data_IF_249664590952
#
_entry.id   IF_249664590952
#
_cell.length_a   1.000
_cell.length_b   1.000
_cell.length_c   1.000
_cell.angle_alpha   90.00
_cell.angle_beta   90.00
_cell.angle_gamma   90.00
#
_symmetry.space_group_name_H-M   'P 1'
#
loop_
_entity.id
_entity.type
_entity.pdbx_description
1 polymer ?
#
# COMPACT_ATOMS: atom_id res chain seq x y z
N UNK A 1 18.56 30.30 40.16
CA UNK A 1 17.09 29.86 39.36
C UNK A 1 16.83 30.10 37.86
N UNK A 2 18.00 30.39 37.30
CA UNK A 2 17.97 30.83 36.22
C UNK A 2 18.01 29.35 35.62
N UNK A 3 18.94 28.31 35.58
CA UNK A 3 19.87 26.94 35.83
C UNK A 3 18.81 26.00 35.17
N UNK A 4 17.48 25.87 36.32
CA UNK A 4 16.60 24.98 36.64
C UNK A 4 15.09 25.60 35.35
N UNK A 5 15.12 26.71 35.05
CA UNK A 5 14.01 26.93 33.77
C UNK A 5 14.99 26.51 32.13
N UNK A 6 16.19 26.79 32.63
CA UNK A 6 16.58 26.06 30.75
C UNK A 6 16.86 24.80 30.83
N UNK A 7 17.17 24.04 31.62
CA UNK A 7 17.13 22.58 31.73
C UNK A 7 15.54 22.15 31.18
N UNK A 8 14.22 22.58 31.86
CA UNK A 8 13.00 22.24 31.45
C UNK A 8 12.62 22.31 30.05
N UNK A 9 13.02 23.81 29.34
CA UNK A 9 13.09 24.09 28.41
C UNK A 9 13.72 23.35 27.25
N UNK A 10 14.85 23.27 27.31
CA UNK A 10 15.97 22.61 26.58
C UNK A 10 14.65 21.09 26.69
N UNK A 11 14.10 20.15 27.68
CA UNK A 11 13.31 18.99 27.57
C UNK A 11 12.20 19.23 26.73
N UNK A 12 11.46 20.00 26.91
CA UNK A 12 10.65 20.71 25.98
C UNK A 12 10.47 20.57 24.80
N UNK A 13 11.95 21.34 24.51
CA UNK A 13 12.00 21.22 23.02
C UNK A 13 12.58 19.92 22.13
N UNK A 14 13.23 18.99 23.14
CA UNK A 14 13.72 17.64 22.34
C UNK A 14 12.57 16.73 22.48
N UNK A 15 11.75 17.32 23.84
CA UNK A 15 10.36 16.31 23.80
C UNK A 15 9.59 16.66 21.99
N UNK A 16 9.47 18.05 21.78
CA UNK A 16 8.47 18.36 20.87
C UNK A 16 9.24 18.08 19.60
N UNK A 17 10.83 18.10 19.41
CA UNK A 17 11.35 17.82 18.58
C UNK A 17 11.25 16.12 17.63
N UNK A 18 11.20 15.19 18.69
CA UNK A 18 10.89 13.75 18.46
C UNK A 18 9.49 13.48 17.81
N UNK A 19 8.56 14.54 18.16
CA UNK A 19 7.55 14.64 17.51
C UNK A 19 7.24 14.43 16.09
N UNK A 20 8.16 15.10 15.40
CA UNK A 20 8.15 15.37 14.29
C UNK A 20 9.17 14.42 13.29
N UNK A 21 9.70 13.11 14.13
CA UNK A 21 10.19 12.53 12.74
C UNK A 21 9.76 11.01 12.60
N UNK A 22 8.46 10.78 13.32
CA UNK A 22 7.56 10.03 12.90
C UNK A 22 6.52 9.42 11.50
N UNK A 23 6.69 10.71 11.02
CA UNK A 23 5.26 10.63 9.84
C UNK A 23 6.00 10.13 8.54
N UNK A 24 6.71 8.80 8.86
CA UNK A 24 7.28 8.28 7.42
C UNK A 24 5.84 7.85 6.47
N UNK A 25 5.51 8.92 5.98
CA UNK A 25 4.06 8.65 5.46
C UNK A 25 3.76 7.40 4.37
N UNK A 26 2.91 6.56 3.82
CA UNK A 26 2.72 5.66 3.01
C UNK A 26 3.53 5.75 1.53
N UNK A 27 3.22 7.68 1.56
CA UNK A 27 3.96 7.98 -0.06
C UNK A 27 5.53 7.48 0.01
N UNK A 28 6.25 7.41 1.15
CA UNK A 28 7.83 7.46 1.08
C UNK A 28 8.25 5.94 1.45
N UNK A 29 7.26 4.60 1.28
CA UNK A 29 7.50 3.30 0.99
C UNK A 29 7.14 2.90 0.30
N UNK A 30 6.78 3.55 -1.16
CA UNK A 30 6.72 3.01 -2.33
C UNK A 30 6.57 4.04 -3.32
N UNK A 31 7.44 5.06 -2.92
CA UNK A 31 8.16 5.90 -3.73
C UNK A 31 8.92 5.51 -4.70
N UNK A 32 9.81 4.74 -4.61
CA UNK A 32 10.92 3.83 -5.69
C UNK A 32 9.45 3.44 -6.67
N UNK A 33 8.95 2.79 -6.42
CA UNK A 33 8.25 1.89 -6.96
C UNK A 33 7.38 3.22 -8.18
N UNK A 34 6.67 4.33 -7.57
CA UNK A 34 6.19 4.69 -8.63
C UNK A 34 7.34 5.89 -9.02
N UNK A 35 8.27 5.83 -9.01
CA UNK A 35 9.49 6.71 -9.71
C UNK A 35 9.53 5.72 -11.11
N UNK A 36 9.99 4.58 -10.69
CA UNK A 36 10.41 3.32 -11.93
C UNK A 36 9.19 3.17 -12.63
N UNK A 37 7.71 3.10 -12.18
CA UNK A 37 6.91 3.42 -12.78
C UNK A 37 6.31 4.58 -13.88
N UNK A 38 6.51 5.49 -13.25
CA UNK A 38 6.50 6.86 -14.36
C UNK A 38 7.28 6.87 -15.47
N UNK A 39 8.88 6.50 -14.90
CA UNK A 39 10.10 5.90 -15.73
C UNK A 39 9.79 5.15 -17.24
N UNK A 40 8.59 4.42 -16.84
CA UNK A 40 8.48 3.21 -17.71
C UNK A 40 9.27 2.31 -17.87
N UNK A 41 10.10 1.93 -16.32
CA UNK A 41 11.00 1.14 -15.96
C UNK A 41 10.06 -0.17 -14.94
N UNK A 42 9.35 -0.51 -15.93
CA UNK A 42 8.30 -1.70 -15.26
C UNK A 42 8.68 -2.72 -14.69
N UNK A 43 10.11 -3.35 -14.97
CA UNK A 43 10.85 -4.67 -14.17
C UNK A 43 11.12 -4.18 -12.84
N UNK A 44 11.79 -2.77 -12.85
CA UNK A 44 12.36 -2.24 -11.91
C UNK A 44 11.21 -2.08 -10.88
N UNK A 45 10.41 -1.53 -10.96
CA UNK A 45 8.95 -0.96 -10.46
C UNK A 45 8.24 -2.44 -10.17
N UNK A 46 8.63 -3.51 -10.24
CA UNK A 46 7.72 -5.08 -10.36
C UNK A 46 8.92 -5.44 -8.90
N UNK A 47 10.39 -5.31 -9.07
CA UNK A 47 11.39 -5.79 -7.77
C UNK A 47 11.37 -4.81 -6.96
N UNK A 48 10.53 -3.73 -7.32
CA UNK A 48 10.35 -2.44 -5.57
C UNK A 48 9.10 -3.18 -5.19
N UNK A 49 8.32 -3.98 -5.79
CA UNK A 49 7.22 -4.40 -5.51
C UNK A 49 7.72 -5.54 -4.24
N UNK A 50 8.67 -6.53 -5.24
CA UNK A 50 8.76 -8.03 -4.79
C UNK A 50 9.78 -7.74 -3.09
N UNK A 51 10.52 -6.81 -3.18
CA UNK A 51 11.09 -6.30 -1.77
C UNK A 51 10.31 -5.52 -0.70
N UNK A 52 9.50 -4.84 -1.16
CA UNK A 52 8.62 -4.09 -0.44
C UNK A 52 7.87 -4.62 1.08
N UNK A 53 8.80 -4.80 2.24
CA UNK A 53 7.90 -6.01 3.11
C UNK A 53 6.67 -4.93 4.16
N UNK A 54 6.64 -3.67 3.30
CA UNK A 54 5.05 -3.10 3.61
C UNK A 54 3.72 -3.50 3.07
N UNK A 55 4.11 -3.53 1.98
CA UNK A 55 3.21 -3.41 1.18
C UNK A 55 2.74 -5.46 0.93
N UNK A 56 3.95 -6.20 1.57
CA UNK A 56 3.85 -7.42 1.70
C UNK A 56 2.84 -7.84 2.70
N UNK A 57 3.01 -6.98 3.94
CA UNK A 57 2.26 -7.08 5.28
C UNK A 57 0.66 -7.56 4.82
N UNK A 58 0.45 -8.27 5.28
CA UNK A 58 -1.05 -9.32 5.53
C UNK A 58 -2.27 -8.13 5.55
N UNK A 59 -2.31 -7.04 5.77
CA UNK A 59 -3.11 -5.44 5.81
C UNK A 59 -2.94 -5.09 4.88
N UNK A 60 -1.67 -4.45 3.77
CA UNK A 60 -1.96 -4.01 2.36
C UNK A 60 -2.18 -5.28 1.34
N UNK A 61 -1.93 -6.62 1.78
CA UNK A 61 -2.03 -7.65 0.42
C UNK A 61 -2.73 -7.22 -0.28
N UNK A 62 -4.07 -6.54 -0.24
CA UNK A 62 -5.01 -6.34 -1.34
C UNK A 62 -4.38 -5.18 -2.32
N UNK A 63 -3.59 -4.09 -1.58
CA UNK A 63 -2.96 -3.33 -2.42
C UNK A 63 -1.90 -3.26 -3.47
N UNK A 64 -0.90 -4.44 -2.69
CA UNK A 64 0.41 -5.28 -3.00
C UNK A 64 -0.48 -6.19 -4.58
N UNK A 65 -1.45 -6.58 -4.18
CA UNK A 65 -1.90 -7.52 -5.39
C UNK A 65 -2.37 -6.65 -6.52
N UNK A 66 -2.79 -5.15 -6.43
CA UNK A 66 -3.51 -4.41 -7.22
C UNK A 66 -2.63 -3.68 -8.00
N UNK A 67 -1.26 -3.60 -7.53
CA UNK A 67 0.22 -2.65 -7.65
C UNK A 67 0.61 -3.98 -8.64
N UNK A 68 0.64 -5.06 -8.34
CA UNK A 68 1.79 -6.24 -9.28
C UNK A 68 0.67 -6.41 -10.58
N UNK A 69 -0.73 -6.59 -10.07
CA UNK A 69 -1.52 -6.74 -11.66
C UNK A 69 -0.85 -5.58 -12.68
N UNK A 70 -1.68 -4.36 -12.33
CA UNK A 70 -1.10 -3.25 -13.02
C UNK A 70 0.28 -3.38 -13.57
N UNK A 71 1.12 -3.66 -13.00
CA UNK A 71 2.70 -3.78 -13.39
C UNK A 71 2.81 -4.71 -14.42
N UNK A 72 2.31 -5.93 -14.15
CA UNK A 72 2.32 -7.21 -15.23
C UNK A 72 1.66 -6.36 -16.57
N UNK A 73 0.57 -5.68 -16.66
CA UNK A 73 -0.45 -5.32 -17.14
C UNK A 73 0.32 -4.72 -18.09
N UNK A 74 1.36 -3.80 -17.81
CA UNK A 74 1.97 -2.74 -18.70
C UNK A 74 3.53 -3.69 -18.97
N UNK A 75 3.94 -4.33 -18.38
CA UNK A 75 4.66 -5.02 -18.79
C UNK A 75 4.69 -6.28 -20.06
N UNK A 76 3.20 -6.40 -20.33
CA UNK A 76 2.37 -7.17 -21.20
C UNK A 76 2.19 -8.43 -20.83
N UNK A 77 2.99 -8.90 -19.68
CA UNK A 77 2.28 -9.63 -19.46
C UNK A 77 0.90 -10.60 -18.35
N UNK A 78 -0.01 -9.94 -19.46
CA UNK A 78 -1.41 -9.98 -19.52
C UNK A 78 -2.18 -11.73 -18.49
N UNK A 79 -1.17 -12.44 -18.70
CA UNK A 79 -1.15 -13.60 -18.03
C UNK A 79 -1.26 -14.00 -16.46
N UNK A 80 0.22 -13.27 -15.80
CA UNK A 80 0.55 -12.54 -14.50
C UNK A 80 -0.80 -11.67 -14.37
N UNK A 81 -0.38 -10.26 -14.46
CA UNK A 81 -1.61 -9.70 -14.74
C UNK A 81 -3.37 -10.48 -14.24
N UNK A 82 -3.61 -11.20 -15.18
CA UNK A 82 -4.72 -11.57 -14.39
C UNK A 82 -4.99 -12.67 -12.99
N UNK A 83 -3.49 -13.22 -12.84
CA UNK A 83 -3.20 -14.09 -11.61
C UNK A 83 -3.53 -13.11 -10.15
N UNK A 84 -2.87 -12.22 -10.69
CA UNK A 84 -2.66 -11.16 -9.77
C UNK A 84 -4.53 -10.50 -9.14
N UNK A 85 -5.19 -10.12 -9.97
CA UNK A 85 -5.96 -9.19 -10.13
C UNK A 85 -7.07 -10.35 -9.80
N UNK A 86 -7.22 -11.64 -10.04
CA UNK A 86 -7.95 -12.29 -9.60
C UNK A 86 -7.54 -12.66 -8.29
N UNK A 87 -6.53 -12.58 -7.93
CA UNK A 87 -6.50 -12.97 -6.07
C UNK A 87 -6.69 -11.81 -5.31
N UNK A 88 -6.74 -10.89 -6.44
CA UNK A 88 -7.14 -9.20 -5.59
C UNK A 88 -8.87 -9.63 -5.13
N UNK A 89 -9.59 -9.78 -6.60
CA UNK A 89 -10.85 -10.12 -6.66
C UNK A 89 -11.42 -11.10 -5.14
N UNK A 90 -11.07 -12.02 -5.25
CA UNK A 90 -11.29 -12.80 -4.14
C UNK A 90 -11.17 -13.00 -3.06
N UNK A 91 -9.93 -11.93 -2.95
CA UNK A 91 -10.09 -11.19 -1.28
C UNK A 91 -10.74 -10.14 -1.28
N UNK A 92 -11.33 -9.54 -2.11
CA UNK A 92 -12.52 -8.93 -2.09
C UNK A 92 -13.76 -9.41 -1.81
N UNK A 93 -14.21 -10.73 -2.42
CA UNK A 93 -15.40 -11.44 -2.25
C UNK A 93 -14.97 -12.13 -0.95
N UNK A 94 -14.18 -12.17 -0.21
CA UNK A 94 -14.14 -13.35 0.57
C UNK A 94 -14.66 -13.18 2.13
N UNK A 95 -15.12 -11.58 2.16
CA UNK A 95 -15.20 -10.97 3.62
C UNK A 95 -14.17 -10.64 4.44
N UNK A 96 -13.20 -11.14 4.12
CA UNK A 96 -11.89 -11.42 5.07
C UNK A 96 -12.16 -9.73 5.50
N UNK A 97 -12.36 -8.70 5.14
CA UNK A 97 -12.34 -7.44 6.20
C UNK A 97 -13.47 -7.00 6.83
N UNK A 98 -14.68 -7.85 6.98
CA UNK A 98 -15.88 -7.44 7.43
C UNK A 98 -15.96 -7.59 9.28
N UNK A 99 -14.98 -8.64 9.51
CA UNK A 99 -15.16 -9.06 11.25
C UNK A 99 -14.15 -8.68 11.92
N UNK A 100 -12.98 -8.66 11.54
CA UNK A 100 -11.63 -8.06 12.00
C UNK A 100 -11.40 -6.45 12.29
N UNK A 101 -12.14 -5.99 10.73
CA UNK A 101 -12.19 -4.23 10.84
C UNK A 101 -13.00 -3.80 11.92
N UNK A 102 -14.27 -4.10 12.31
CA UNK A 102 -15.17 -3.48 13.02
C UNK A 102 -14.50 -3.60 14.35
N UNK A 103 -13.97 -5.05 14.73
CA UNK A 103 -13.89 -5.04 16.33
C UNK A 103 -12.12 -3.97 16.39
N UNK A 104 -11.24 -4.08 15.72
CA UNK A 104 -10.07 -3.58 15.37
C UNK A 104 -10.00 -1.87 15.35
N UNK A 105 -10.99 -1.66 14.11
CA UNK A 105 -11.22 0.05 13.84
C UNK A 105 -11.90 0.78 15.12
N UNK A 106 -12.19 -0.18 16.24
CA UNK A 106 -12.82 0.20 17.37
C UNK A 106 -12.29 0.59 18.81
N UNK A 107 -11.16 0.26 18.45
CA UNK A 107 -10.21 -0.26 19.63
C UNK A 107 -8.77 0.56 19.27
N UNK A 108 -8.32 0.61 17.96
CA UNK A 108 -7.36 0.87 17.65
C UNK A 108 -6.82 1.88 16.61
N UNK A 109 -5.52 2.71 16.80
CA UNK A 109 -5.09 3.15 15.44
C UNK A 109 -5.37 2.98 14.11
N UNK A 110 -6.06 4.31 12.95
CA UNK A 110 -6.87 4.01 12.04
C UNK A 110 -5.55 3.08 10.97
N UNK A 111 -4.15 3.49 11.15
CA UNK A 111 -3.20 3.25 10.87
C UNK A 111 -2.91 1.59 10.83
N UNK A 112 -3.46 0.67 11.69
CA UNK A 112 -3.67 -0.11 12.04
C UNK A 112 -5.09 -0.77 11.05
N UNK A 113 -5.89 -0.57 10.29
CA UNK A 113 -6.81 -1.18 9.67
C UNK A 113 -6.35 -1.62 8.23
N UNK A 114 -7.11 -3.05 7.66
CA UNK A 114 -6.39 -3.00 6.64
C UNK A 114 -6.81 -2.18 5.35
N UNK A 115 -6.19 -2.32 4.25
CA UNK A 115 -6.62 -1.74 2.86
C UNK A 115 -7.68 -2.68 2.37
N UNK A 116 -8.85 -1.49 2.08
CA UNK A 116 -10.11 -2.31 1.92
C UNK A 116 -10.67 -2.23 0.25
N UNK A 117 -9.91 -1.26 -0.47
CA UNK A 117 -9.87 -1.14 -1.80
C UNK A 117 -11.28 0.52 -1.81
N UNK A 118 -10.77 0.96 -2.87
CA UNK A 118 -11.90 1.65 -3.15
C UNK A 118 -12.62 1.06 -3.92
N UNK A 119 -13.78 1.91 -4.52
CA UNK A 119 -15.03 1.77 -5.56
C UNK A 119 -14.36 1.37 -6.71
N UNK A 120 -13.86 2.53 -7.31
CA UNK A 120 -13.43 2.98 -8.32
C UNK A 120 -11.87 1.53 -8.68
N UNK A 121 -11.10 1.45 -7.27
CA UNK A 121 -10.20 0.19 -8.18
C UNK A 121 -10.70 -1.10 -7.92
N UNK A 122 -12.13 -1.18 -7.58
CA UNK A 122 -12.80 -2.79 -7.48
C UNK A 122 -13.39 -2.87 -9.15
N UNK A 123 -14.12 -1.50 -9.66
CA UNK A 123 -14.19 -1.17 -11.52
C UNK A 123 -12.59 -1.93 -11.76
N UNK A 124 -11.78 -1.18 -11.91
CA UNK A 124 -10.23 -1.00 -12.78
C UNK A 124 -9.87 -2.68 -12.58
N UNK A 125 -10.24 -3.75 -11.39
CA UNK A 125 -9.86 -4.89 -11.76
C UNK A 125 -10.65 -5.63 -12.70
N UNK A 126 -11.92 -4.87 -13.27
CA UNK A 126 -12.50 -6.21 -14.20
C UNK A 126 -12.24 -5.54 -15.43
N UNK A 127 -11.56 -4.02 -15.67
CA UNK A 127 -11.29 -3.29 -16.58
C UNK A 127 -9.89 -3.91 -17.12
N UNK A 128 -9.28 -4.04 -16.18
CA UNK A 128 -7.64 -4.61 -16.64
C UNK A 128 -7.87 -6.03 -17.03
N UNK A 129 -8.66 -6.91 -16.49
CA UNK A 129 -9.29 -8.11 -16.57
C UNK A 129 -9.43 -8.46 -17.83
N UNK A 130 -10.77 -7.67 -18.57
CA UNK A 130 -11.46 -7.54 -19.30
C UNK A 130 -10.52 -7.47 -21.00
N UNK A 131 -9.55 -6.48 -20.58
CA UNK A 131 -8.32 -5.76 -21.29
C UNK A 131 -7.33 -6.94 -21.29
N UNK A 132 -7.20 -7.50 -20.63
CA UNK A 132 -6.29 -8.91 -20.27
C UNK A 132 -6.77 -9.88 -21.45
N UNK A 133 -7.77 -10.44 -21.18
CA UNK A 133 -8.49 -11.86 -21.87
C UNK A 133 -8.55 -11.10 -23.95
N UNK A 134 -8.25 -9.80 -23.89
CA UNK A 134 -8.69 -9.43 -25.43
C UNK A 134 -7.36 -9.80 -25.90
N UNK A 135 -6.15 -9.08 -25.15
CA UNK A 135 -4.46 -9.76 -25.61
C UNK A 135 -4.04 -11.78 -25.58
N UNK A 136 -5.07 -12.00 -24.81
CA UNK A 136 -4.75 -13.87 -24.81
C UNK A 136 -5.68 -14.40 -25.84
N UNK A 137 -6.10 -13.62 -26.33
CA UNK A 137 -7.19 -14.30 -27.69
C UNK A 137 -6.11 -14.86 -28.67
#
# INVERSE_FOLDING_TARGET
MNQCLNKKWALLITAVMSIFVSCQTYNSKISSYYTHLAQGSYEAADRDLDHNKYLQRKRNKLLFLLEKGRTAFLMGDYTASNQYLNAADSLLESGYHRVWDQAVGLLTNPAMQQYRGEDFEKLLIHYYKAINYLHLR
#
